data_IF_050556766545
#
_entry.id   IF_050556766545
#
_cell.length_a   1.000
_cell.length_b   1.000
_cell.length_c   1.000
_cell.angle_alpha   90.00
_cell.angle_beta   90.00
_cell.angle_gamma   90.00
#
_symmetry.space_group_name_H-M   'P 1'
#
loop_
_entity.id
_entity.type
_entity.pdbx_description
1 polymer ?
#
# COMPACT_ATOMS: atom_id res chain seq x y z
N UNK A 1 12.27 49.54 33.99
CA UNK A 1 12.05 48.04 34.22
C UNK A 1 10.79 47.58 33.55
N UNK A 2 11.48 46.27 32.03
CA UNK A 2 10.97 45.52 31.44
C UNK A 2 10.30 44.54 31.70
N UNK A 3 9.07 44.24 32.16
CA UNK A 3 8.05 42.85 32.68
C UNK A 3 8.50 42.16 31.37
N UNK A 4 9.03 40.78 30.83
CA UNK A 4 9.16 39.71 30.12
C UNK A 4 7.96 39.17 30.65
N UNK A 5 7.13 39.00 29.83
CA UNK A 5 6.02 38.15 29.57
C UNK A 5 6.45 36.56 29.03
N UNK A 6 7.02 35.43 30.06
CA UNK A 6 6.92 34.75 29.19
C UNK A 6 5.98 33.24 29.65
N UNK A 7 5.08 33.20 27.80
CA UNK A 7 4.12 32.61 28.09
C UNK A 7 4.36 30.84 28.70
N UNK A 8 4.10 30.41 29.84
CA UNK A 8 3.98 29.02 30.28
C UNK A 8 2.94 28.37 29.66
N UNK A 9 3.74 27.85 28.70
CA UNK A 9 2.69 26.61 27.72
C UNK A 9 2.95 25.39 28.15
N UNK A 10 2.27 24.97 28.98
CA UNK A 10 2.45 23.73 29.55
C UNK A 10 1.76 22.53 28.89
N UNK A 11 1.43 22.68 27.64
CA UNK A 11 1.01 21.59 26.58
C UNK A 11 1.69 21.59 25.60
N UNK A 12 2.20 20.73 24.74
CA UNK A 12 2.91 20.51 23.96
C UNK A 12 2.91 20.86 22.56
N UNK A 13 3.67 21.54 21.76
CA UNK A 13 3.38 21.99 20.29
C UNK A 13 2.75 21.29 19.32
N UNK A 14 3.44 20.35 19.94
CA UNK A 14 2.58 19.48 18.54
C UNK A 14 2.43 17.58 19.36
N UNK A 15 1.17 17.30 19.17
CA UNK A 15 0.72 15.35 19.69
C UNK A 15 1.35 14.59 18.85
N UNK A 16 2.53 13.69 19.00
CA UNK A 16 2.99 13.22 18.03
C UNK A 16 2.62 11.90 18.86
N UNK A 17 0.77 11.68 18.52
CA UNK A 17 0.51 10.51 19.25
C UNK A 17 0.42 9.20 18.20
N UNK A 18 1.91 7.82 18.56
CA UNK A 18 1.79 7.06 17.50
C UNK A 18 0.20 6.17 17.95
N UNK A 19 -0.30 6.06 17.10
CA UNK A 19 -1.78 4.78 17.05
C UNK A 19 -1.41 3.65 17.71
N UNK A 20 -0.52 3.40 17.55
CA UNK A 20 -0.16 2.29 18.31
C UNK A 20 1.43 2.07 19.13
N UNK A 21 2.02 1.57 20.30
CA UNK A 21 3.55 1.84 20.67
C UNK A 21 3.95 0.79 20.28
N UNK A 22 4.07 -0.03 19.41
CA UNK A 22 4.71 -1.36 19.50
C UNK A 22 5.03 -2.03 18.27
N UNK A 23 5.03 -1.24 16.69
CA UNK A 23 5.17 -1.45 15.48
C UNK A 23 6.57 -1.05 15.84
N UNK A 24 7.46 -1.71 14.99
CA UNK A 24 8.47 -1.06 13.82
C UNK A 24 9.33 -2.26 13.10
N UNK A 25 8.90 -1.90 12.08
CA UNK A 25 9.93 -2.85 11.23
C UNK A 25 10.96 -1.61 11.11
N UNK A 26 12.38 -2.24 10.75
CA UNK A 26 13.54 -1.19 10.72
C UNK A 26 13.96 -0.54 9.70
N UNK A 27 13.15 0.54 9.71
CA UNK A 27 12.91 1.74 9.06
C UNK A 27 11.48 2.34 8.95
N UNK A 28 10.58 1.63 8.87
CA UNK A 28 9.03 2.25 8.88
C UNK A 28 8.61 1.49 9.64
N UNK A 29 7.18 2.22 10.32
CA UNK A 29 6.46 1.97 11.46
C UNK A 29 5.18 1.18 10.37
N UNK A 30 4.48 -0.28 10.27
CA UNK A 30 3.19 -0.11 10.12
C UNK A 30 2.22 -0.86 11.39
N UNK A 31 1.20 -0.05 11.15
CA UNK A 31 0.27 0.02 13.57
C UNK A 31 -0.85 -0.95 13.46
N UNK A 32 -0.90 -2.15 13.38
CA UNK A 32 -1.97 -3.37 13.66
C UNK A 32 -2.46 -3.10 15.02
N UNK A 33 -3.53 -2.08 14.46
CA UNK A 33 -4.79 -1.56 15.39
C UNK A 33 -5.92 -2.24 16.05
N UNK A 34 -5.47 -2.57 17.82
CA UNK A 34 -6.89 -3.50 18.08
C UNK A 34 -7.71 -4.95 17.52
N UNK A 35 -6.51 -5.20 16.80
CA UNK A 35 -6.71 -6.83 15.97
C UNK A 35 -7.21 -7.86 16.98
N UNK A 36 -8.05 -8.27 17.39
CA UNK A 36 -8.60 -9.58 18.06
C UNK A 36 -7.48 -10.53 18.20
N UNK A 37 -6.83 -10.78 17.59
CA UNK A 37 -6.52 -11.68 16.85
C UNK A 37 -5.03 -11.19 16.28
N UNK A 38 -3.97 -10.29 16.91
CA UNK A 38 -2.52 -10.02 16.18
C UNK A 38 -1.84 -11.37 15.80
N UNK A 39 -1.85 -12.40 16.44
CA UNK A 39 -1.26 -13.59 15.93
C UNK A 39 -1.68 -14.07 14.69
N UNK A 40 -3.03 -13.98 14.40
CA UNK A 40 -3.40 -14.43 12.95
C UNK A 40 -3.12 -13.58 11.75
N UNK A 41 -3.07 -12.21 12.38
CA UNK A 41 -2.82 -10.99 11.15
C UNK A 41 -0.97 -11.51 10.59
N UNK A 42 -0.17 -11.39 12.14
CA UNK A 42 1.44 -11.78 11.84
C UNK A 42 1.64 -13.37 11.17
N UNK A 43 0.81 -14.42 11.25
CA UNK A 43 0.87 -15.66 10.31
C UNK A 43 0.70 -15.50 8.98
N UNK A 44 -0.66 -14.59 8.67
CA UNK A 44 -1.02 -14.35 7.47
C UNK A 44 0.08 -14.01 7.00
N UNK A 45 0.62 -12.72 7.50
CA UNK A 45 1.59 -11.62 6.40
C UNK A 45 3.02 -12.62 6.52
N UNK A 46 3.36 -13.48 7.44
CA UNK A 46 4.37 -14.83 7.17
C UNK A 46 4.22 -15.78 6.17
N UNK A 47 2.93 -16.44 6.53
CA UNK A 47 2.57 -17.21 5.46
C UNK A 47 2.42 -17.06 4.29
N UNK A 48 1.40 -16.08 3.95
CA UNK A 48 0.55 -15.65 2.79
C UNK A 48 1.51 -14.57 1.82
N UNK A 49 2.36 -14.00 2.83
CA UNK A 49 3.33 -13.22 2.09
C UNK A 49 2.22 -11.20 2.71
N UNK A 50 3.07 -10.08 2.26
CA UNK A 50 2.59 -9.15 2.77
C UNK A 50 1.19 -8.85 1.39
N UNK A 51 0.55 -7.88 2.23
CA UNK A 51 -0.82 -7.84 1.28
C UNK A 51 -0.08 -6.89 -0.01
N UNK A 52 0.71 -6.46 -0.29
CA UNK A 52 1.74 -6.32 -1.41
C UNK A 52 1.97 -7.03 -2.65
N UNK A 53 2.19 -7.93 -2.36
CA UNK A 53 2.61 -9.13 -2.94
C UNK A 53 1.47 -9.93 -3.44
N UNK A 54 0.37 -10.15 -2.57
CA UNK A 54 -1.12 -10.73 -2.92
C UNK A 54 -1.27 -9.75 -4.13
N UNK A 55 -1.38 -8.47 -3.74
CA UNK A 55 -1.80 -7.96 -5.03
C UNK A 55 -1.15 -7.66 -5.90
N UNK A 56 0.30 -8.10 -6.25
CA UNK A 56 1.15 -8.69 -7.27
C UNK A 56 0.94 -9.41 -7.80
N UNK A 57 0.49 -10.96 -7.59
CA UNK A 57 -0.12 -12.33 -7.92
C UNK A 57 -1.64 -11.79 -8.69
N UNK A 58 -2.66 -11.19 -8.13
CA UNK A 58 -3.85 -10.58 -8.40
C UNK A 58 -3.28 -9.72 -9.99
N UNK A 59 -2.46 -8.93 -9.87
CA UNK A 59 -2.09 -7.77 -11.46
C UNK A 59 -1.77 -9.07 -11.99
N UNK A 60 -0.44 -9.94 -12.09
CA UNK A 60 -0.23 -10.92 -12.99
C UNK A 60 -1.30 -11.88 -13.83
N UNK A 61 -1.99 -12.26 -12.33
CA UNK A 61 -2.72 -13.27 -12.37
C UNK A 61 -4.09 -12.51 -13.78
N UNK A 62 -4.21 -11.17 -13.60
CA UNK A 62 -4.94 -10.43 -14.69
C UNK A 62 -4.54 -10.11 -15.88
N UNK A 63 -3.31 -9.95 -15.57
CA UNK A 63 -2.52 -9.53 -17.19
C UNK A 63 -2.34 -10.80 -17.68
N UNK A 64 -2.38 -11.91 -17.40
CA UNK A 64 -2.43 -13.21 -18.16
C UNK A 64 -3.81 -13.29 -18.41
N UNK A 65 -5.08 -13.25 -17.76
CA UNK A 65 -6.49 -13.01 -18.56
C UNK A 65 -6.55 -12.39 -19.97
N UNK A 66 -6.07 -11.25 -19.77
CA UNK A 66 -6.45 -9.84 -20.69
C UNK A 66 -5.28 -10.22 -22.23
N UNK A 67 -3.98 -10.81 -21.88
CA UNK A 67 -3.40 -11.46 -23.38
C UNK A 67 -4.22 -12.59 -23.40
N UNK A 68 -4.60 -13.74 -22.72
CA UNK A 68 -4.96 -14.59 -23.26
C UNK A 68 -6.42 -14.58 -24.25
N UNK A 69 -7.35 -14.19 -23.41
CA UNK A 69 -8.34 -13.85 -23.93
C UNK A 69 -8.41 -12.57 -25.37
N UNK A 70 -7.24 -11.73 -25.76
CA UNK A 70 -7.47 -10.91 -26.27
C UNK A 70 -8.51 -9.59 -26.10
N UNK A 71 -8.64 -9.34 -24.90
CA UNK A 71 -9.44 -8.41 -23.85
C UNK A 71 -9.47 -7.21 -24.73
N UNK A 72 -7.97 -6.55 -24.68
CA UNK A 72 -8.15 -5.54 -25.64
C UNK A 72 -8.47 -5.41 -27.24
N UNK A 73 -8.68 -6.69 -28.00
CA UNK A 73 -9.17 -6.53 -29.27
C UNK A 73 -10.36 -7.01 -29.50
N UNK A 74 -10.86 -7.38 -28.03
CA UNK A 74 -12.52 -8.04 -28.10
C UNK A 74 -13.43 -7.05 -28.80
N UNK A 75 -14.63 -7.14 -29.40
CA UNK A 75 -15.62 -6.50 -29.78
C UNK A 75 -16.76 -6.34 -28.86
N UNK A 76 -16.46 -6.94 -27.68
CA UNK A 76 -17.36 -7.14 -27.01
C UNK A 76 -17.30 -5.84 -25.60
N UNK A 77 -16.07 -5.37 -25.53
CA UNK A 77 -15.69 -4.06 -24.45
C UNK A 77 -15.93 -3.12 -25.72
N UNK A 78 -16.39 -1.99 -24.77
CA UNK A 78 -16.00 -0.82 -24.87
C UNK A 78 -15.11 -0.19 -24.98
N UNK A 79 -14.50 1.27 -25.37
CA UNK A 79 -13.40 1.66 -25.34
C UNK A 79 -13.21 2.11 -23.88
N UNK A 80 -14.28 2.47 -23.62
CA UNK A 80 -14.01 2.81 -22.04
C UNK A 80 -13.33 1.72 -21.29
N UNK A 81 -13.65 0.52 -21.49
CA UNK A 81 -13.26 -0.74 -20.29
C UNK A 81 -12.26 -1.31 -20.82
N UNK A 82 -11.80 -0.78 -22.54
CA UNK A 82 -10.35 -0.73 -22.56
C UNK A 82 -9.53 -0.22 -22.29
N UNK A 83 -9.60 0.84 -22.43
CA UNK A 83 -8.81 2.19 -21.68
C UNK A 83 -8.42 1.87 -20.14
N UNK A 84 -9.32 1.18 -19.61
CA UNK A 84 -9.14 0.99 -17.82
C UNK A 84 -8.18 -0.44 -18.04
N UNK A 85 -8.28 -1.16 -18.97
CA UNK A 85 -7.64 -2.33 -18.92
C UNK A 85 -6.01 -2.16 -19.24
N UNK A 86 -6.20 -0.77 -20.27
CA UNK A 86 -4.50 0.02 -21.17
C UNK A 86 -4.19 0.38 -19.41
N UNK A 87 -4.46 1.48 -18.75
CA UNK A 87 -4.31 1.82 -17.45
C UNK A 87 -3.53 0.94 -16.58
N UNK A 88 -4.47 -0.37 -16.34
CA UNK A 88 -4.01 -1.28 -15.51
C UNK A 88 -2.74 -1.84 -15.73
N UNK A 89 -2.54 -2.64 -17.12
CA UNK A 89 -1.48 -3.01 -17.76
C UNK A 89 -0.54 -1.93 -17.69
N UNK A 90 -0.21 -0.50 -17.72
CA UNK A 90 0.91 0.50 -17.46
C UNK A 90 1.51 0.39 -15.89
N UNK A 91 0.16 0.57 -15.55
CA UNK A 91 0.16 0.40 -14.16
C UNK A 91 1.52 -0.71 -13.48
N UNK A 92 0.80 -1.80 -14.06
CA UNK A 92 1.69 -3.13 -13.79
C UNK A 92 3.21 -3.00 -14.16
N UNK A 93 3.50 -2.64 -15.23
CA UNK A 93 4.89 -2.38 -16.27
C UNK A 93 5.22 -1.32 -15.52
N UNK A 94 4.73 -0.59 -14.94
CA UNK A 94 5.13 0.67 -14.18
C UNK A 94 5.91 -0.30 -12.79
N UNK A 95 5.29 -0.56 -11.71
CA UNK A 95 5.39 -0.99 -10.67
C UNK A 95 6.85 -2.35 -11.04
N UNK A 96 6.57 -3.40 -12.08
CA UNK A 96 7.72 -4.50 -12.56
C UNK A 96 8.98 -3.47 -12.77
N UNK A 97 9.25 -2.47 -13.21
CA UNK A 97 10.33 -1.38 -14.20
C UNK A 97 10.74 -0.77 -12.55
N UNK A 98 10.14 -0.58 -11.63
CA UNK A 98 10.74 -0.41 -10.11
C UNK A 98 10.98 -1.21 -9.67
N UNK A 99 10.55 -2.40 -9.54
CA UNK A 99 11.16 -3.69 -8.76
C UNK A 99 12.26 -4.35 -9.48
N UNK A 100 12.47 -4.15 -10.74
CA UNK A 100 13.84 -5.03 -11.18
C UNK A 100 15.01 -3.20 -10.82
N UNK A 101 14.34 -2.34 -10.90
CA UNK A 101 15.56 -1.39 -10.54
C UNK A 101 16.56 -1.27 -9.08
N UNK A 102 15.54 -2.03 -8.23
CA UNK A 102 15.89 -2.03 -6.94
C UNK A 102 16.13 -3.74 -6.34
N UNK A 103 16.25 -4.68 -7.49
CA UNK A 103 16.22 -6.20 -7.24
C UNK A 103 17.38 -6.67 -7.96
#
# INVERSE_FOLDING_TARGET
METVYLPLQIAPANLNQPILPNWSFNLFNVNMGASTHAAIEQEALQTVGSYGKQMGHLAEALEVIIGKLHLLESKELSLSEKDALRIFLGDVAAVRKIKDSHG
#
